data_IF_509355597849
#
_entry.id   IF_509355597849
#
_cell.length_a   1.000
_cell.length_b   1.000
_cell.length_c   1.000
_cell.angle_alpha   90.00
_cell.angle_beta   90.00
_cell.angle_gamma   90.00
#
_symmetry.space_group_name_H-M   'P 1'
#
loop_
_entity.id
_entity.type
_entity.pdbx_description
1 polymer ?
#
# COMPACT_ATOMS: atom_id res chain seq x y z
N UNK A 1 17.08 -33.84 11.36
CA UNK A 1 17.76 -32.23 11.22
C UNK A 1 16.49 -31.33 10.37
N UNK A 2 15.66 -31.94 9.51
CA UNK A 2 14.35 -31.57 8.69
C UNK A 2 13.28 -31.54 9.67
N UNK A 3 13.34 -32.16 10.21
CA UNK A 3 11.98 -32.55 11.82
C UNK A 3 11.86 -30.71 12.41
N UNK A 4 13.28 -30.58 12.96
CA UNK A 4 13.92 -29.30 13.62
C UNK A 4 13.26 -28.10 12.70
N UNK A 5 13.62 -28.30 12.30
CA UNK A 5 13.44 -26.69 10.77
C UNK A 5 12.12 -26.54 10.34
N UNK A 6 11.11 -27.96 10.29
CA UNK A 6 9.56 -27.77 10.21
C UNK A 6 9.15 -27.09 11.46
N UNK A 7 9.43 -27.58 12.52
CA UNK A 7 8.54 -27.22 13.56
C UNK A 7 9.12 -25.50 13.87
N UNK A 8 10.25 -25.45 13.89
CA UNK A 8 10.80 -23.73 13.97
C UNK A 8 9.92 -22.91 12.99
N UNK A 9 9.52 -23.07 11.68
CA UNK A 9 8.92 -22.46 10.79
C UNK A 9 7.44 -22.59 10.85
N UNK A 10 7.30 -24.00 11.78
CA UNK A 10 5.81 -23.76 11.85
C UNK A 10 5.66 -22.49 13.35
N UNK A 11 6.21 -22.77 14.17
CA UNK A 11 6.14 -22.05 15.47
C UNK A 11 6.47 -20.47 15.32
N UNK A 12 7.09 -19.85 14.02
CA UNK A 12 7.02 -18.78 13.85
C UNK A 12 6.24 -18.00 12.45
N UNK A 13 5.14 -18.78 12.23
CA UNK A 13 4.41 -18.65 10.46
C UNK A 13 3.94 -17.46 10.62
N UNK A 14 3.46 -16.57 11.68
CA UNK A 14 3.03 -15.30 11.55
C UNK A 14 4.11 -13.96 11.68
N UNK A 15 5.59 -14.68 11.24
CA UNK A 15 6.58 -14.11 11.19
C UNK A 15 6.69 -13.73 9.73
N UNK A 16 6.29 -14.62 9.15
CA UNK A 16 6.06 -14.65 7.49
C UNK A 16 5.37 -14.15 6.77
N UNK A 17 5.35 -13.19 5.79
CA UNK A 17 4.32 -12.52 5.08
C UNK A 17 3.38 -13.23 4.05
N UNK A 18 1.71 -13.35 4.50
CA UNK A 18 0.84 -13.82 3.69
C UNK A 18 0.75 -13.23 2.75
N UNK A 19 -0.41 -13.53 1.75
CA UNK A 19 -1.43 -12.95 0.64
C UNK A 19 -2.83 -12.47 1.19
N UNK A 20 -2.63 -12.77 2.59
CA UNK A 20 -4.01 -12.72 3.19
C UNK A 20 -3.84 -11.86 4.71
N UNK A 21 -2.81 -11.18 4.88
CA UNK A 21 -2.16 -10.12 6.21
C UNK A 21 -2.00 -8.79 5.42
N UNK A 22 -2.79 -7.64 6.10
CA UNK A 22 -2.48 -6.54 5.43
C UNK A 22 -1.01 -6.30 5.86
N UNK A 23 -0.20 -5.36 4.83
CA UNK A 23 0.91 -4.86 4.60
C UNK A 23 0.57 -3.91 5.48
N UNK A 24 1.97 -3.55 6.79
CA UNK A 24 2.13 -2.32 7.20
C UNK A 24 1.25 -1.45 7.97
N UNK A 25 0.73 -2.44 8.85
CA UNK A 25 -0.37 -2.10 9.83
C UNK A 25 0.41 -2.09 11.02
N UNK A 26 1.75 -1.66 11.40
CA UNK A 26 2.76 -1.28 12.71
C UNK A 26 2.00 -0.52 13.33
N UNK A 27 1.43 -0.70 14.41
CA UNK A 27 1.25 0.59 15.24
C UNK A 27 2.20 1.51 15.75
N UNK A 28 2.09 2.80 15.65
CA UNK A 28 2.87 3.90 15.79
C UNK A 28 3.74 4.50 14.96
N UNK A 29 3.55 3.66 13.62
CA UNK A 29 4.60 4.55 12.35
C UNK A 29 3.78 5.71 11.69
N UNK A 30 2.17 6.17 12.44
CA UNK A 30 2.05 6.89 11.69
C UNK A 30 3.09 8.80 10.89
N UNK A 31 3.27 9.21 10.06
CA UNK A 31 3.56 10.02 9.57
C UNK A 31 2.64 11.43 9.69
N UNK A 32 3.26 12.40 9.90
CA UNK A 32 2.63 13.50 9.42
C UNK A 32 3.46 14.56 8.76
N UNK A 33 2.76 14.52 7.78
CA UNK A 33 3.51 15.11 6.39
C UNK A 33 2.73 17.16 6.15
N UNK A 34 3.41 17.73 6.87
CA UNK A 34 2.76 19.44 6.71
C UNK A 34 3.55 20.00 5.87
N UNK A 35 3.18 20.29 4.49
CA UNK A 35 3.41 21.47 3.65
C UNK A 35 4.41 22.44 4.52
N UNK A 36 5.43 23.24 4.15
CA UNK A 36 5.80 24.57 4.15
C UNK A 36 5.64 25.60 3.71
N UNK A 37 4.12 25.42 3.20
CA UNK A 37 2.96 27.08 1.88
C UNK A 37 1.36 26.68 2.22
N UNK A 38 1.08 27.70 2.36
CA UNK A 38 -0.35 27.90 2.59
C UNK A 38 -1.12 27.75 1.51
N UNK A 39 -2.34 27.62 1.52
CA UNK A 39 -3.13 28.04 0.05
C UNK A 39 -3.08 29.19 0.01
N UNK A 40 -3.33 29.37 -1.68
CA UNK A 40 -3.96 28.32 -2.68
C UNK A 40 -2.17 27.37 -2.80
N UNK A 41 -2.84 26.21 -3.16
CA UNK A 41 -1.47 25.03 -3.49
C UNK A 41 -1.12 25.20 -4.38
N UNK A 42 0.30 24.96 -4.62
CA UNK A 42 0.92 25.02 -6.16
C UNK A 42 -0.06 24.09 -7.59
N UNK A 43 -0.03 25.16 -8.68
CA UNK A 43 -0.75 24.41 -9.87
C UNK A 43 -0.17 22.96 -10.08
N UNK A 44 1.07 22.43 -9.85
CA UNK A 44 1.59 21.61 -9.92
C UNK A 44 1.14 20.22 -9.20
N UNK A 45 0.46 20.57 -8.26
CA UNK A 45 -0.23 19.73 -7.47
C UNK A 45 -1.84 19.00 -7.41
N UNK A 46 -2.60 19.88 -8.70
CA UNK A 46 -3.61 19.36 -9.28
C UNK A 46 -3.80 19.07 -10.53
N UNK A 47 -2.41 18.53 -11.21
CA UNK A 47 -2.22 18.02 -12.37
C UNK A 47 -3.15 16.73 -12.61
N UNK A 48 -3.65 16.24 -13.68
CA UNK A 48 -3.93 15.24 -13.91
C UNK A 48 -3.65 14.24 -14.15
N UNK A 49 -3.98 12.76 -14.47
CA UNK A 49 -2.95 12.05 -14.23
C UNK A 49 -3.09 11.41 -15.71
N UNK A 50 -1.74 10.96 -15.94
CA UNK A 50 -1.18 10.74 -17.27
C UNK A 50 -2.07 9.89 -18.09
N UNK A 51 -2.27 9.54 -19.38
CA UNK A 51 -3.11 9.06 -19.80
C UNK A 51 -2.05 7.82 -19.91
N UNK A 52 -2.79 6.40 -19.77
CA UNK A 52 -1.81 4.88 -19.39
C UNK A 52 -2.17 4.14 -21.01
N UNK A 53 -1.61 3.74 -21.80
CA UNK A 53 -1.56 2.59 -22.63
C UNK A 53 -2.76 1.94 -22.19
N UNK A 54 -3.87 0.91 -23.04
CA UNK A 54 -4.74 -0.02 -22.57
C UNK A 54 -4.11 -1.06 -21.28
N UNK A 55 -2.93 -1.80 -22.07
CA UNK A 55 -1.80 -2.89 -21.63
C UNK A 55 -1.73 -2.37 -20.36
N UNK A 56 -1.40 -1.38 -19.93
CA UNK A 56 -0.41 -0.71 -18.61
C UNK A 56 -1.40 -0.60 -17.79
N UNK A 57 -2.67 0.24 -18.28
CA UNK A 57 -3.85 0.62 -17.43
C UNK A 57 -4.56 -1.20 -17.05
N UNK A 58 -4.93 -2.11 -17.96
CA UNK A 58 -5.03 -3.69 -17.44
C UNK A 58 -4.04 -4.06 -16.20
N UNK A 59 -3.09 -4.36 -16.18
CA UNK A 59 -1.61 -4.64 -15.31
C UNK A 59 -1.85 -3.74 -14.42
N UNK A 60 -2.03 -2.53 -14.08
CA UNK A 60 -2.00 -1.18 -13.22
C UNK A 60 -3.32 -2.03 -11.68
N UNK A 61 -4.45 -2.22 -12.76
CA UNK A 61 -5.61 -2.62 -11.91
C UNK A 61 -5.52 -3.50 -11.12
N UNK A 62 -4.91 -4.87 -11.73
CA UNK A 62 -4.79 -6.17 -10.63
C UNK A 62 -3.54 -5.63 -9.71
N UNK A 63 -2.75 -4.74 -9.47
CA UNK A 63 -1.81 -4.54 -8.31
C UNK A 63 -2.39 -3.19 -7.40
N UNK A 64 -3.37 -2.24 -7.94
CA UNK A 64 -3.84 -1.66 -7.51
C UNK A 64 -5.06 -2.11 -6.43
N UNK A 65 -5.52 -3.52 -7.01
CA UNK A 65 -6.97 -3.84 -6.24
C UNK A 65 -6.01 -4.55 -5.26
N UNK A 66 -4.80 -5.33 -5.58
CA UNK A 66 -3.86 -6.39 -4.46
C UNK A 66 -3.48 -5.40 -3.34
N UNK A 67 -2.97 -4.07 -3.97
CA UNK A 67 -2.63 -2.75 -2.46
C UNK A 67 -3.91 -2.85 -1.91
N UNK A 68 -5.35 -2.41 -2.16
CA UNK A 68 -6.13 -2.21 -1.41
C UNK A 68 -6.82 -3.38 -0.65
N UNK A 69 -6.41 -4.55 -0.80
CA UNK A 69 -6.73 -5.95 -0.73
C UNK A 69 -6.04 -6.41 0.75
N UNK A 70 -4.95 -5.53 0.49
CA UNK A 70 -3.44 -5.57 1.74
C UNK A 70 -3.87 -4.02 2.51
N UNK A 71 -4.72 -3.66 2.83
CA UNK A 71 -4.70 -1.84 3.07
C UNK A 71 -3.97 -1.10 3.09
N UNK A 72 -3.45 -1.41 2.19
CA UNK A 72 -1.63 -0.54 1.92
C UNK A 72 -2.68 1.13 0.90
N UNK A 73 -3.80 1.03 0.19
CA UNK A 73 -4.27 1.81 -0.63
C UNK A 73 -5.56 2.18 -0.14
N UNK A 74 -6.16 3.24 0.24
CA UNK A 74 -7.84 3.29 0.22
C UNK A 74 -8.18 4.46 -0.63
N UNK A 75 -9.71 4.25 -1.10
CA UNK A 75 -10.29 5.67 -1.72
C UNK A 75 -10.57 6.52 -0.61
N UNK A 76 -10.01 8.14 -1.81
CA UNK A 76 -10.08 9.08 -0.52
C UNK A 76 -10.78 9.82 -1.86
N UNK A 77 -12.05 10.57 -0.94
CA UNK A 77 -12.93 11.13 -1.53
C UNK A 77 -12.41 12.65 -2.06
N UNK A 78 -13.06 13.28 -2.95
CA UNK A 78 -12.47 14.86 -3.04
C UNK A 78 -12.62 15.63 -2.05
N UNK A 79 -13.39 15.36 -1.01
CA UNK A 79 -13.11 16.12 0.07
C UNK A 79 -12.43 15.78 1.60
N UNK A 80 -12.19 14.90 1.37
CA UNK A 80 -11.21 14.34 2.51
C UNK A 80 -10.16 15.36 2.57
#
# INVERSE_FOLDING_TARGET
MKQKLVDLLFKYKSSFSTDKEPLGSIIGNELDIILNVEKPYPPLLRRPAYPSSPRAGEGLKVHIKELMDLGVLRRVGHNE
#
